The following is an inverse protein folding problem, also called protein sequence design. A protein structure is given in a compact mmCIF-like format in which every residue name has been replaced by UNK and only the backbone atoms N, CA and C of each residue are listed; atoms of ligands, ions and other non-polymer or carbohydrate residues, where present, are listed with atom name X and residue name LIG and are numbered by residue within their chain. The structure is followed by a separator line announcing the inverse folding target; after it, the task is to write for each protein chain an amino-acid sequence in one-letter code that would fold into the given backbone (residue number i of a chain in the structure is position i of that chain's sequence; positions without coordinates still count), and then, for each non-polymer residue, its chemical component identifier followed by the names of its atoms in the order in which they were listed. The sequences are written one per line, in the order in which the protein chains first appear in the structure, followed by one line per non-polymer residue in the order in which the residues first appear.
data_IF_575270155474
#
_entry.id   IF_575270155474
#
_cell.length_a   1.000
_cell.length_b   1.000
_cell.length_c   1.000
_cell.angle_alpha   90.00
_cell.angle_beta   90.00
_cell.angle_gamma   90.00
#
_symmetry.space_group_name_H-M   'P 1'
#
loop_
_entity.id
_entity.type
_entity.pdbx_description
1 polymer ?
#
# COMPACT_ATOMS: atom_id res chain seq x y z
N UNK A 1 16.31 -12.96 7.55
CA UNK A 1 15.73 -13.82 8.88
C UNK A 1 17.10 -14.95 9.23
N UNK A 2 16.96 -15.25 10.37
CA UNK A 2 17.93 -16.09 10.88
C UNK A 2 17.33 -17.21 10.48
N UNK A 3 18.06 -18.82 10.62
CA UNK A 3 17.22 -19.73 10.11
C UNK A 3 16.88 -20.32 11.43
N UNK A 4 17.23 -20.64 12.75
CA UNK A 4 16.41 -20.44 14.59
C UNK A 4 15.21 -20.07 13.80
N UNK A 5 14.90 -18.71 13.63
CA UNK A 5 13.80 -18.19 13.65
C UNK A 5 12.79 -18.45 12.78
N UNK A 6 13.40 -18.80 11.65
CA UNK A 6 12.44 -19.42 10.42
C UNK A 6 11.98 -20.70 11.14
N UNK A 7 12.55 -21.49 11.20
CA UNK A 7 12.60 -22.81 12.39
C UNK A 7 11.17 -22.61 13.33
N UNK A 8 11.73 -21.90 14.00
CA UNK A 8 10.76 -21.70 15.31
C UNK A 8 8.86 -20.88 14.81
N UNK A 9 9.00 -20.31 13.70
CA UNK A 9 7.74 -19.61 13.06
C UNK A 9 7.30 -20.88 12.38
N UNK A 10 7.94 -22.06 11.69
CA UNK A 10 7.49 -23.11 11.04
C UNK A 10 6.77 -23.78 12.27
N UNK A 11 7.34 -24.11 13.10
CA UNK A 11 7.75 -24.76 13.98
C UNK A 11 5.53 -24.54 15.02
N UNK A 12 5.50 -23.33 15.08
CA UNK A 12 4.44 -22.37 15.44
C UNK A 12 3.10 -22.61 14.47
N UNK A 13 3.78 -22.67 12.86
CA UNK A 13 2.53 -22.48 12.40
C UNK A 13 2.51 -24.65 11.53
N UNK A 14 2.81 -25.06 12.58
CA UNK A 14 2.74 -26.45 12.14
C UNK A 14 1.53 -27.23 12.47
N UNK A 15 0.88 -27.41 11.61
CA UNK A 15 -0.67 -28.10 11.92
C UNK A 15 -2.01 -26.63 12.12
N UNK A 16 -1.34 -26.37 12.10
CA UNK A 16 -2.41 -24.28 11.90
C UNK A 16 -3.80 -24.78 11.70
N UNK A 17 -4.97 -25.34 11.99
CA UNK A 17 -5.49 -25.44 11.63
C UNK A 17 -6.39 -24.93 11.00
N UNK A 18 -6.64 -23.15 11.86
CA UNK A 18 -6.77 -22.20 11.27
C UNK A 18 -6.73 -21.22 9.79
N UNK A 19 -5.62 -21.87 9.58
CA UNK A 19 -5.10 -22.03 8.08
C UNK A 19 -5.54 -22.36 7.23
N UNK A 20 -6.15 -23.73 7.14
CA UNK A 20 -6.77 -24.20 6.38
C UNK A 20 -7.88 -24.61 6.81
N UNK A 21 -8.97 -23.72 7.71
CA UNK A 21 -10.41 -23.30 7.88
C UNK A 21 -10.65 -22.18 6.87
N UNK A 22 -9.78 -21.21 6.81
CA UNK A 22 -9.55 -20.08 6.26
C UNK A 22 -10.58 -20.09 4.70
N UNK A 23 -11.56 -19.37 4.21
CA UNK A 23 -12.41 -19.50 2.71
C UNK A 23 -11.34 -19.39 1.93
N UNK A 24 -11.44 -20.07 0.83
CA UNK A 24 -10.28 -19.29 -0.39
C UNK A 24 -10.43 -18.27 -1.31
N UNK A 25 -11.89 -17.48 -0.80
CA UNK A 25 -11.89 -16.42 -0.88
C UNK A 25 -13.11 -15.65 -0.11
N UNK A 26 -12.72 -13.92 -0.06
CA UNK A 26 -13.24 -13.17 0.57
C UNK A 26 -13.56 -12.00 -0.38
N UNK A 27 -14.73 -10.87 0.04
CA UNK A 27 -15.11 -9.71 -0.58
C UNK A 27 -14.18 -9.62 -2.08
N UNK A 28 -14.14 -10.66 -3.58
CA UNK A 28 -13.34 -10.55 -4.09
C UNK A 28 -11.82 -10.82 -3.79
N UNK A 29 -11.51 -10.94 -2.71
CA UNK A 29 -9.62 -11.10 -2.58
C UNK A 29 -9.68 -12.65 -2.04
N UNK A 30 -8.52 -13.29 -3.25
CA UNK A 30 -8.65 -14.34 -2.94
C UNK A 30 -7.51 -15.09 -2.25
N UNK A 31 -7.32 -16.08 -1.48
CA UNK A 31 -6.56 -16.43 -0.48
C UNK A 31 -5.20 -17.35 -1.40
N UNK A 32 -3.74 -16.78 -0.81
CA UNK A 32 -3.04 -17.51 -1.21
C UNK A 32 -1.87 -17.67 -0.13
N UNK A 33 -1.46 -19.17 0.24
CA UNK A 33 -0.39 -19.41 1.30
C UNK A 33 0.80 -19.33 0.69
N UNK A 34 1.74 -18.95 1.38
CA UNK A 34 2.94 -18.24 1.16
C UNK A 34 3.74 -19.28 1.87
N UNK A 35 4.28 -19.31 3.25
CA UNK A 35 4.85 -20.03 4.19
C UNK A 35 6.52 -19.86 3.71
N UNK A 36 6.83 -19.10 3.17
CA UNK A 36 8.11 -18.86 2.56
C UNK A 36 9.21 -17.18 3.15
N UNK A 37 10.61 -17.33 3.49
CA UNK A 37 11.01 -16.30 4.29
C UNK A 37 11.08 -14.92 3.40
N UNK A 38 10.93 -13.91 3.44
CA UNK A 38 10.71 -12.79 2.21
C UNK A 38 11.69 -11.27 2.92
N UNK A 39 13.03 -11.52 3.05
CA UNK A 39 14.18 -10.37 3.52
C UNK A 39 14.36 -10.95 4.92
N UNK A 40 13.50 -9.95 6.19
CA UNK A 40 13.65 -9.84 7.06
C UNK A 40 11.77 -10.17 7.71
N UNK A 41 11.17 -11.03 6.94
CA UNK A 41 9.84 -11.29 7.26
C UNK A 41 9.86 -12.35 6.84
N UNK A 42 8.91 -13.17 7.60
CA UNK A 42 8.10 -14.60 7.11
C UNK A 42 6.82 -14.38 6.41
N UNK A 43 6.56 -15.13 6.00
CA UNK A 43 5.23 -14.05 4.96
C UNK A 43 4.11 -15.41 5.07
N UNK A 44 3.32 -15.34 5.53
CA UNK A 44 2.10 -16.55 6.13
C UNK A 44 1.28 -16.84 5.05
N UNK A 45 0.33 -16.30 4.92
CA UNK A 45 -0.73 -16.30 3.53
C UNK A 45 -0.88 -14.75 3.18
N UNK A 46 -1.61 -14.41 2.58
CA UNK A 46 -2.31 -13.07 1.63
C UNK A 46 -3.49 -13.37 1.58
N UNK A 47 -4.64 -12.36 1.55
CA UNK A 47 -5.62 -12.42 0.63
C UNK A 47 -5.31 -10.84 -0.34
N UNK A 48 -5.16 -11.39 -1.75
CA UNK A 48 -4.61 -10.49 -2.64
C UNK A 48 -6.27 -10.21 -3.95
N UNK A 49 -6.28 -8.89 -4.52
CA UNK A 49 -7.21 -8.99 -5.14
C UNK A 49 -6.42 -8.24 -6.49
N UNK A 50 -6.37 -8.47 -7.61
CA UNK A 50 -5.29 -7.74 -8.45
C UNK A 50 -6.51 -6.82 -9.63
N UNK A 51 -7.91 -6.83 -8.87
CA UNK A 51 -8.59 -5.72 -9.46
C UNK A 51 -9.09 -4.67 -8.83
N UNK A 52 -8.69 -5.04 -7.62
CA UNK A 52 -8.84 -3.87 -6.54
C UNK A 52 -7.72 -3.11 -6.48
N UNK A 53 -6.45 -3.87 -7.09
CA UNK A 53 -5.10 -3.27 -6.49
C UNK A 53 -4.76 -3.50 -4.74
N UNK A 54 -5.18 -4.19 -3.88
CA UNK A 54 -5.28 -4.49 -2.48
C UNK A 54 -4.98 -5.91 -2.04
N UNK A 55 -4.60 -5.78 -1.09
CA UNK A 55 -4.17 -6.96 0.00
C UNK A 55 -4.00 -6.77 1.06
N UNK A 56 -4.18 -8.01 2.24
CA UNK A 56 -3.81 -8.35 3.26
C UNK A 56 -2.81 -9.77 3.23
N UNK A 57 -1.65 -9.27 4.12
CA UNK A 57 -0.60 -10.26 4.28
C UNK A 57 -0.34 -10.75 5.75
N UNK A 58 -0.57 -11.73 6.03
CA UNK A 58 -0.29 -12.08 7.69
C UNK A 58 1.66 -12.95 7.73
N UNK A 59 2.11 -12.31 8.76
CA UNK A 59 3.69 -12.13 8.50
C UNK A 59 4.14 -12.47 9.62
N UNK A 60 5.24 -12.65 10.02
CA UNK A 60 6.17 -12.29 11.57
C UNK A 60 7.25 -11.78 10.92
N UNK A 61 7.47 -10.70 11.93
CA UNK A 61 9.10 -9.87 11.78
C UNK A 61 10.00 -10.10 12.39
N UNK A 62 11.66 -10.79 11.46
CA UNK A 62 12.65 -10.79 12.45
C UNK A 62 12.77 -9.63 14.02
N UNK A 63 12.57 -8.59 13.43
CA UNK A 63 13.39 -7.68 14.41
C UNK A 63 12.73 -7.42 15.32
N UNK A 64 11.84 -7.26 15.28
CA UNK A 64 10.31 -6.76 17.05
C UNK A 64 10.36 -8.44 17.03
N UNK A 65 10.06 -9.64 16.15
CA UNK A 65 9.62 -10.68 17.06
C UNK A 65 8.44 -11.05 17.44
N UNK A 66 7.68 -9.96 16.60
CA UNK A 66 6.11 -10.12 16.12
C UNK A 66 5.29 -10.54 15.01
N UNK A 67 4.42 -11.16 15.16
CA UNK A 67 2.99 -11.28 14.25
C UNK A 67 2.36 -10.06 14.02
N UNK A 68 1.94 -10.12 12.55
CA UNK A 68 1.81 -8.41 12.38
C UNK A 68 0.41 -8.89 10.43
N UNK A 69 0.02 -8.00 10.71
CA UNK A 69 -0.93 -7.88 9.37
C UNK A 69 -0.76 -6.60 8.47
N UNK A 70 -0.10 -6.69 7.45
CA UNK A 70 0.12 -5.58 6.45
C UNK A 70 -0.99 -5.61 5.22
N UNK A 71 -1.58 -4.21 4.91
CA UNK A 71 -2.63 -4.23 4.33
C UNK A 71 -1.65 -3.64 3.15
N UNK A 72 -1.82 -3.82 1.98
CA UNK A 72 -1.16 -3.12 0.39
C UNK A 72 -2.77 -2.26 0.25
N UNK A 73 -2.49 -1.01 -0.63
CA UNK A 73 -3.75 -0.18 -0.86
C UNK A 73 -2.85 0.79 -2.19
N UNK A 74 -3.37 0.32 -3.48
CA UNK A 74 -2.71 1.09 -4.79
C UNK A 74 -0.86 0.39 -4.32
N UNK A 75 0.02 1.43 -4.34
CA UNK A 75 1.29 1.13 -3.79
C UNK A 75 1.51 1.15 -2.59
N UNK A 76 0.59 2.04 -1.69
CA UNK A 76 0.52 2.11 0.02
C UNK A 76 1.12 0.87 0.19
N UNK A 77 2.05 0.70 1.53
CA UNK A 77 1.90 -0.40 2.21
C UNK A 77 1.61 -0.13 3.78
N UNK A 78 1.05 -0.84 4.73
CA UNK A 78 1.12 -0.25 5.77
C UNK A 78 0.73 -1.54 6.89
N UNK A 79 1.32 -1.66 8.10
CA UNK A 79 0.68 -2.33 8.96
C UNK A 79 -0.53 -2.39 10.12
N UNK A 80 -1.06 -3.17 9.81
CA UNK A 80 -2.45 -2.74 10.62
C UNK A 80 -2.18 -2.81 12.14
N UNK A 81 -1.92 -1.98 12.54
CA UNK A 81 -1.19 -1.78 14.44
C UNK A 81 -2.61 -2.71 15.52
N UNK A 82 -3.51 -3.15 15.18
CA UNK A 82 -4.43 -3.96 15.76
C UNK A 82 -3.87 -5.48 15.76
N UNK A 83 -2.92 -6.10 14.78
CA UNK A 83 -2.86 -7.20 14.36
C UNK A 83 -1.25 -7.60 15.19
N UNK A 84 -0.86 -6.39 15.63
CA UNK A 84 1.00 -6.45 15.78
C UNK A 84 0.90 -7.22 17.57
N UNK A 85 1.11 -8.10 17.66
CA UNK A 85 2.14 -9.08 18.78
C UNK A 85 3.11 -10.08 18.78
N UNK A 86 3.45 -10.18 20.40
CA UNK A 86 4.37 -11.24 19.84
C UNK A 86 3.78 -12.82 20.38
N UNK A 87 2.49 -12.72 20.83
CA UNK A 87 1.89 -13.92 21.09
C UNK A 87 0.82 -14.91 20.10
N UNK A 88 1.26 -15.79 19.17
CA UNK A 88 0.36 -16.36 18.21
C UNK A 88 -0.79 -16.53 18.14
N UNK A 89 -1.05 -17.47 19.56
CA UNK A 89 -2.38 -17.38 19.96
C UNK A 89 -3.69 -16.46 19.96
N UNK A 90 -2.79 -15.36 20.72
CA UNK A 90 -3.30 -13.96 20.10
C UNK A 90 -3.67 -13.27 19.00
N UNK A 91 -2.61 -13.73 18.27
CA UNK A 91 -2.57 -13.31 16.61
C UNK A 91 -3.53 -13.92 15.83
N UNK A 92 -3.72 -15.15 16.46
CA UNK A 92 -4.85 -15.93 15.85
C UNK A 92 -6.08 -15.80 16.46
N UNK A 93 -6.34 -15.35 17.56
CA UNK A 93 -7.70 -14.69 17.97
C UNK A 93 -8.04 -13.43 17.25
N UNK A 94 -6.86 -12.65 17.01
CA UNK A 94 -7.21 -11.21 16.23
C UNK A 94 -7.64 -11.52 14.64
N UNK A 95 -6.73 -12.45 13.92
CA UNK A 95 -7.66 -12.62 12.55
C UNK A 95 -8.75 -13.28 12.49
N UNK A 96 -9.40 -14.02 13.46
CA UNK A 96 -10.68 -14.58 13.36
C UNK A 96 -11.60 -13.84 14.10
N UNK A 97 -11.08 -12.33 14.36
CA UNK A 97 -12.35 -11.93 15.07
C UNK A 97 -12.50 -10.57 13.79
N UNK A 98 -11.25 -10.46 13.22
CA UNK A 98 -11.16 -8.93 12.31
C UNK A 98 -10.79 -9.18 11.05
N UNK A 99 -10.13 -10.18 10.36
CA UNK A 99 -9.73 -10.46 9.16
C UNK A 99 -10.73 -10.29 7.99
N UNK A 100 -11.88 -10.46 7.81
CA UNK A 100 -12.90 -11.05 7.01
C UNK A 100 -13.34 -9.32 7.22
N UNK A 101 -14.03 -8.88 7.95
CA UNK A 101 -14.62 -7.31 8.15
C UNK A 101 -13.94 -6.79 7.73
N UNK A 102 -11.96 -6.36 7.96
CA UNK A 102 -10.87 -5.65 7.18
C UNK A 102 -11.27 -5.95 5.72
N UNK A 103 -11.37 -6.51 5.33
CA UNK A 103 -11.15 -7.48 3.93
C UNK A 103 -12.55 -7.04 3.49
N UNK A 104 -13.83 -6.53 3.47
CA UNK A 104 -14.89 -5.96 3.49
C UNK A 104 -14.87 -4.42 3.47
N UNK A 105 -14.41 -3.63 4.73
CA UNK A 105 -13.57 -2.44 4.28
C UNK A 105 -12.11 -1.79 3.67
N UNK A 106 -11.66 -2.76 3.18
CA UNK A 106 -10.92 -2.89 1.46
C UNK A 106 -11.59 -2.81 0.48
N UNK A 107 -12.50 -3.81 0.33
CA UNK A 107 -13.45 -3.82 -1.00
C UNK A 107 -14.19 -2.78 -0.86
N UNK A 108 -14.87 -2.24 -0.14
CA UNK A 108 -16.08 -1.19 0.15
C UNK A 108 -15.72 -0.29 0.93
N UNK A 109 -15.64 1.25 0.35
CA UNK A 109 -15.91 2.35 0.98
C UNK A 109 -17.52 2.57 1.60
N UNK A 110 -17.29 3.06 3.10
CA UNK A 110 -17.86 3.48 4.16
C UNK A 110 -17.92 4.83 4.83
N UNK A 111 -18.64 5.73 3.79
CA UNK A 111 -18.25 6.96 4.27
C UNK A 111 -19.00 7.58 5.95
N UNK A 112 -19.62 6.13 6.74
CA UNK A 112 -19.32 6.21 8.10
C UNK A 112 -18.12 5.69 9.14
N UNK A 113 -17.35 5.30 8.34
CA UNK A 113 -16.18 5.12 8.98
C UNK A 113 -15.26 5.88 8.79
N UNK A 114 -15.38 7.34 8.36
CA UNK A 114 -14.49 8.60 7.74
C UNK A 114 -15.00 9.53 9.02
N UNK A 115 -13.40 10.04 9.76
CA UNK A 115 -13.31 10.93 10.86
C UNK A 115 -14.23 11.94 10.56
N UNK A 116 -15.08 12.64 12.28
CA UNK A 116 -15.70 13.70 11.77
C UNK A 116 -15.05 14.76 11.52
N UNK A 117 -13.53 15.10 11.55
CA UNK A 117 -12.67 16.19 11.51
C UNK A 117 -12.38 16.11 9.86
N UNK A 118 -12.22 15.01 9.22
CA UNK A 118 -12.30 14.61 7.82
C UNK A 118 -13.68 15.24 6.46
N UNK A 119 -14.89 15.01 7.00
CA UNK A 119 -16.03 15.25 7.05
C UNK A 119 -16.15 16.66 6.94
N UNK A 120 -16.10 17.43 8.39
CA UNK A 120 -15.73 18.37 8.89
C UNK A 120 -15.03 19.35 7.64
N UNK A 121 -13.72 19.46 7.45
CA UNK A 121 -13.19 19.87 6.10
C UNK A 121 -13.60 19.84 4.72
N UNK A 122 -14.82 18.99 4.23
CA UNK A 122 -15.96 19.10 2.79
C UNK A 122 -15.20 18.29 2.10
N UNK A 123 -13.89 17.35 2.48
CA UNK A 123 -12.80 16.84 1.28
C UNK A 123 -13.75 15.66 0.42
N UNK A 124 -15.05 15.10 1.20
CA UNK A 124 -16.00 13.95 0.72
C UNK A 124 -16.63 14.80 -0.47
N UNK A 125 -16.90 16.02 -0.12
CA UNK A 125 -18.04 16.84 -1.29
C UNK A 125 -16.69 18.16 -1.97
N UNK A 126 -15.47 17.90 -1.77
CA UNK A 126 -14.90 18.68 -2.45
C UNK A 126 -15.27 18.87 -3.92
N UNK A 127 -15.99 19.87 -4.68
CA UNK A 127 -16.25 20.25 -6.01
C UNK A 127 -15.02 20.12 -6.79
N UNK A 128 -13.54 20.61 -6.78
CA UNK A 128 -12.56 20.47 -7.54
C UNK A 128 -11.98 19.07 -7.75
N UNK A 129 -12.06 18.62 -6.21
CA UNK A 129 -11.92 16.72 -5.88
C UNK A 129 -12.33 15.77 -6.92
N UNK A 130 -13.71 16.05 -7.06
CA UNK A 130 -14.65 15.55 -7.95
C UNK A 130 -14.31 15.79 -9.40
N UNK A 131 -13.88 17.11 -9.96
CA UNK A 131 -13.36 17.23 -11.12
C UNK A 131 -12.47 16.59 -11.80
N UNK A 132 -11.51 16.44 -10.17
CA UNK A 132 -9.79 15.58 -11.32
C UNK A 132 -10.40 14.78 -12.47
N UNK A 133 -9.19 14.64 -13.05
CA UNK A 133 -9.29 13.55 -14.33
C UNK A 133 -9.37 12.32 -14.17
N UNK A 134 -9.45 11.44 -15.09
CA UNK A 134 -9.69 9.90 -14.10
C UNK A 134 -7.85 9.44 -14.39
N UNK A 135 -7.41 10.30 -16.09
CA UNK A 135 -6.50 9.79 -16.26
C UNK A 135 -5.20 11.60 -16.77
N UNK A 136 -4.50 11.40 -16.51
CA UNK A 136 -3.67 12.46 -16.13
C UNK A 136 -2.01 12.07 -16.36
N UNK A 137 -1.13 12.43 -17.81
CA UNK A 137 0.06 12.32 -17.50
C UNK A 137 0.79 11.06 -18.00
N UNK A 138 -0.50 9.94 -17.79
CA UNK A 138 -0.24 8.65 -17.94
C UNK A 138 -0.66 7.76 -16.51
N UNK A 139 -0.85 8.23 -15.55
CA UNK A 139 -1.32 8.19 -14.08
C UNK A 139 -2.94 7.93 -14.48
N UNK A 140 -3.26 6.75 -13.40
CA UNK A 140 -4.70 6.62 -13.05
C UNK A 140 -5.36 7.39 -11.82
N UNK A 141 -6.33 8.21 -11.61
CA UNK A 141 -7.14 8.48 -10.37
C UNK A 141 -7.50 7.11 -9.78
N UNK A 142 -6.34 6.68 -8.61
CA UNK A 142 -6.75 5.09 -8.01
C UNK A 142 -7.46 6.01 -7.08
N UNK A 143 -7.20 7.00 -6.09
CA UNK A 143 -7.86 7.26 -4.85
C UNK A 143 -8.41 8.91 -5.09
N UNK A 144 -9.71 9.09 -4.71
CA UNK A 144 -10.03 10.39 -5.14
C UNK A 144 -10.67 10.49 -3.22
N UNK A 145 -11.39 12.52 -4.21
CA UNK A 145 -11.54 13.05 -2.26
C UNK A 145 -12.98 12.52 -1.29
N UNK A 146 -13.85 11.78 -2.56
CA UNK A 146 -14.77 11.61 -2.56
C UNK A 146 -15.12 10.05 -1.95
N UNK A 147 -14.49 9.58 -2.07
CA UNK A 147 -13.93 7.80 -1.30
C UNK A 147 -12.39 8.15 -0.96
N UNK A 148 -11.79 8.56 0.37
CA UNK A 148 -10.72 8.84 1.23
C UNK A 148 -10.12 7.75 2.03
N UNK A 149 -8.90 7.06 2.11
CA UNK A 149 -8.36 5.84 2.33
C UNK A 149 -7.67 6.44 3.64
N UNK A 150 -8.53 5.96 5.18
CA UNK A 150 -7.42 6.05 6.01
C UNK A 150 -6.03 5.26 6.46
N UNK A 151 -5.32 5.91 6.71
CA UNK A 151 -3.43 5.28 7.30
C UNK A 151 -3.61 5.55 8.40
N UNK A 152 -2.59 4.97 8.79
CA UNK A 152 -1.67 4.89 9.75
C UNK A 152 -1.18 6.33 10.24
N UNK A 153 -1.20 6.80 11.68
CA UNK A 153 -0.82 7.92 12.11
C UNK A 153 -1.49 9.37 11.93
N UNK A 154 -3.26 8.95 11.77
CA UNK A 154 -4.14 10.09 11.41
C UNK A 154 -4.12 10.64 9.85
N UNK A 155 -3.34 10.08 9.45
CA UNK A 155 -3.42 10.63 7.99
C UNK A 155 -4.94 9.64 6.79
N UNK A 156 -4.59 10.48 6.06
CA UNK A 156 -6.00 9.97 5.20
C UNK A 156 -5.24 10.30 4.00
N UNK A 157 -5.26 8.86 2.68
CA UNK A 157 -4.81 8.96 1.62
C UNK A 157 -6.22 9.53 0.78
N UNK A 158 -6.05 11.20 0.19
CA UNK A 158 -7.43 11.53 -0.47
C UNK A 158 -7.28 11.66 -2.12
N UNK A 159 -6.28 11.50 -2.70
CA UNK A 159 -5.82 11.93 -3.93
C UNK A 159 -4.51 10.64 -4.25
N UNK A 160 -4.61 9.97 -5.14
CA UNK A 160 -3.65 9.15 -5.40
C UNK A 160 -3.72 8.83 -6.91
N UNK A 161 -2.60 9.94 -7.47
CA UNK A 161 -2.51 9.31 -9.29
C UNK A 161 -1.54 8.21 -9.47
N UNK A 162 -1.73 6.73 -10.04
CA UNK A 162 -0.62 6.07 -9.93
C UNK A 162 -0.61 5.26 -11.29
N UNK A 163 0.43 4.52 -11.28
CA UNK A 163 1.02 4.10 -12.54
C UNK A 163 1.26 2.44 -12.30
N UNK A 164 0.45 1.94 -11.86
CA UNK A 164 1.20 0.34 -11.60
C UNK A 164 2.31 -0.76 -12.33
N UNK A 165 2.55 -0.07 -13.81
CA UNK A 165 3.10 -0.60 -14.64
C UNK A 165 4.52 -0.14 -14.17
N UNK A 166 4.57 1.24 -13.62
CA UNK A 166 6.09 1.95 -13.77
C UNK A 166 6.63 1.53 -12.06
N UNK A 167 5.40 1.17 -11.20
CA UNK A 167 5.17 1.46 -10.13
C UNK A 167 5.43 2.74 -9.10
N UNK A 168 4.76 3.43 -9.91
CA UNK A 168 5.25 4.68 -9.25
C UNK A 168 3.45 5.71 -8.99
N UNK A 169 3.65 6.33 -8.30
CA UNK A 169 2.27 7.34 -7.93
C UNK A 169 3.09 8.71 -7.51
N UNK A 170 1.64 9.75 -7.48
CA UNK A 170 1.70 10.61 -6.84
C UNK A 170 0.35 11.04 -5.74
N UNK A 171 0.69 11.01 -4.80
CA UNK A 171 -0.18 10.66 -3.90
C UNK A 171 -0.22 12.15 -2.64
N UNK A 172 -1.56 12.66 -2.60
CA UNK A 172 -2.13 13.97 -1.32
C UNK A 172 -2.39 13.15 -0.26
N UNK A 173 -2.01 13.94 0.35
CA UNK A 173 -2.99 13.22 1.81
C UNK A 173 -3.21 14.75 3.23
N UNK A 174 -4.04 14.06 3.38
CA UNK A 174 -4.90 14.98 4.73
C UNK A 174 -3.97 14.08 6.09
N UNK A 175 -4.16 15.01 7.20
CA UNK A 175 -3.24 14.71 8.61
C UNK A 175 -4.07 14.95 9.49
N UNK A 176 -5.28 14.36 10.50
CA UNK A 176 -6.34 15.31 11.29
C UNK A 176 -5.30 15.61 12.31
N UNK A 177 -4.30 15.68 12.64
CA UNK A 177 -3.76 15.66 13.80
C UNK A 177 -2.58 17.16 13.27
N UNK A 178 -2.03 17.32 12.33
CA UNK A 178 -1.09 18.74 11.97
C UNK A 178 -2.40 19.35 11.32
N UNK A 179 -3.79 19.25 11.00
CA UNK A 179 -4.55 19.71 10.09
C UNK A 179 -4.36 20.20 8.80
N UNK A 180 -3.27 19.84 8.27
CA UNK A 180 -2.24 19.57 6.40
C UNK A 180 -2.67 18.66 5.98
N UNK A 181 -2.45 19.06 4.66
CA UNK A 181 -2.65 18.33 3.42
C UNK A 181 -0.93 18.47 3.08
N UNK A 182 -0.80 17.44 2.86
CA UNK A 182 1.08 16.90 1.96
C UNK A 182 0.73 15.69 0.90
N UNK A 183 2.25 15.76 0.57
CA UNK A 183 2.26 14.98 -0.90
C UNK A 183 3.93 14.05 -0.66
N UNK A 184 3.50 12.96 -1.30
CA UNK A 184 4.95 11.71 -1.38
C UNK A 184 4.61 11.60 -3.03
N UNK A 185 5.64 11.34 -3.43
CA UNK A 185 5.62 10.40 -5.16
C UNK A 185 6.54 9.37 -4.48
N UNK A 186 6.30 8.44 -5.44
CA UNK A 186 6.73 7.29 -5.52
C UNK A 186 7.28 7.25 -6.79
N UNK A 187 8.69 6.54 -6.71
CA UNK A 187 9.57 6.22 -8.18
C UNK A 187 9.94 4.87 -7.95
N UNK A 188 9.45 3.80 -8.65
CA UNK A 188 9.82 2.64 -8.25
C UNK A 188 9.42 1.70 -6.70
N UNK A 189 8.39 2.48 -6.60
CA UNK A 189 7.35 2.23 -5.37
C UNK A 189 8.90 3.01 -3.83
N UNK A 190 9.94 3.62 -4.46
CA UNK A 190 10.79 4.63 -3.72
C UNK A 190 10.24 5.82 -3.08
N UNK A 191 10.26 5.96 -1.99
CA UNK A 191 9.09 7.48 -1.35
C UNK A 191 9.97 8.76 -2.16
N UNK A 192 9.90 9.76 -2.28
CA UNK A 192 10.37 10.53 -2.57
C UNK A 192 9.37 12.05 -2.24
N UNK A 193 9.61 12.39 -0.89
CA UNK A 193 8.96 13.62 -0.70
C UNK A 193 8.94 14.94 -0.91
N UNK A 194 8.06 15.74 -0.80
CA UNK A 194 7.68 16.93 -1.80
C UNK A 194 7.25 17.66 -0.72
N UNK A 195 7.47 19.08 -0.69
CA UNK A 195 6.33 19.97 0.12
C UNK A 195 5.37 21.17 -1.02
N UNK A 196 5.22 20.83 -2.35
CA UNK A 196 4.32 21.12 -3.13
C UNK A 196 3.13 21.30 -3.03
N UNK A 197 2.56 20.62 -2.47
CA UNK A 197 0.95 20.63 -2.07
C UNK A 197 0.72 20.72 -0.41
N UNK A 198 1.82 21.32 0.52
CA UNK A 198 1.93 21.36 1.27
C UNK A 198 0.37 22.48 1.44
N UNK A 199 -0.31 22.64 2.42
CA UNK A 199 -1.10 23.19 2.91
C UNK A 199 -2.06 23.11 3.86
N UNK A 200 -2.94 24.11 4.27
CA UNK A 200 -4.00 23.76 5.62
C UNK A 200 -5.51 23.99 4.80
N UNK A 201 -5.67 24.20 3.67
CA UNK A 201 -7.23 24.93 3.18
C UNK A 201 -7.56 24.11 1.82
N UNK A 202 -8.71 23.80 1.83
CA UNK A 202 -8.93 23.20 0.42
C UNK A 202 -8.84 24.05 -0.54
N UNK A 203 -8.76 25.32 -0.63
CA UNK A 203 -8.30 26.31 -1.27
C UNK A 203 -6.99 26.61 -2.27
N UNK A 204 -6.28 26.37 -0.74
CA UNK A 204 -4.90 26.42 -1.26
C UNK A 204 -4.24 25.32 -1.36
N UNK A 205 -4.94 23.94 -1.30
CA UNK A 205 -4.47 22.53 -1.87
C UNK A 205 -5.23 22.81 -3.56
N UNK A 206 -5.95 23.35 -3.55
CA UNK A 206 -6.79 23.61 -5.28
C UNK A 206 -6.12 24.79 -6.16
N UNK A 207 -5.61 25.60 -5.42
CA UNK A 207 -4.25 26.41 -6.17
C UNK A 207 -3.37 25.46 -6.55
N UNK A 208 -2.71 24.74 -5.31
CA UNK A 208 -1.55 23.93 -5.93
C UNK A 208 -1.46 22.70 -6.34
N UNK A 209 -2.51 22.25 -6.48
CA UNK A 209 -3.05 21.13 -7.89
C UNK A 209 -3.22 21.39 -9.23
N UNK A 210 -3.61 22.72 -9.26
CA UNK A 210 -3.58 23.32 -10.25
C UNK A 210 -2.25 23.93 -10.99
N UNK A 211 -1.18 24.69 -10.06
CA UNK A 211 -0.09 24.62 -10.49
C UNK A 211 1.06 23.69 -11.04
N UNK A 212 0.96 22.92 -9.47
CA UNK A 212 2.12 22.10 -9.48
C UNK A 212 1.59 20.50 -10.08
N UNK A 213 0.18 20.13 -9.99
CA UNK A 213 -0.04 18.56 -10.45
C UNK A 213 1.02 17.93 -11.83
N UNK A 214 0.26 18.59 -12.70
CA UNK A 214 0.91 18.27 -14.13
C UNK A 214 2.25 17.98 -14.31
N UNK A 215 3.04 19.43 -14.00
CA UNK A 215 4.44 19.07 -13.87
C UNK A 215 5.02 18.14 -12.89
N UNK A 216 4.24 18.09 -11.68
CA UNK A 216 5.19 17.08 -10.67
C UNK A 216 4.79 15.63 -11.33
N UNK A 217 3.76 15.39 -12.07
CA UNK A 217 3.51 14.06 -12.86
C UNK A 217 4.49 13.38 -13.82
N UNK A 218 4.31 14.97 -14.74
CA UNK A 218 5.67 14.98 -15.61
C UNK A 218 7.19 14.40 -15.37
N UNK A 219 7.58 14.95 -14.20
CA UNK A 219 8.71 14.39 -13.64
C UNK A 219 9.10 13.40 -12.98
N UNK A 220 7.78 13.14 -12.51
CA UNK A 220 7.47 11.74 -11.43
C UNK A 220 8.04 10.47 -12.40
N UNK A 221 6.77 10.63 -13.48
CA UNK A 221 7.08 9.73 -15.14
C UNK A 221 8.49 9.70 -15.85
N UNK A 222 9.14 11.05 -16.06
CA UNK A 222 10.57 10.84 -16.86
C UNK A 222 11.34 10.19 -15.61
N UNK A 223 11.13 10.33 -14.77
CA UNK A 223 12.10 9.67 -13.44
C UNK A 223 11.85 8.22 -13.77
N UNK A 224 10.68 7.27 -13.66
CA UNK A 224 10.11 6.00 -13.41
C UNK A 224 10.61 5.15 -14.90
N UNK A 225 10.53 5.84 -16.17
CA UNK A 225 11.15 5.59 -17.41
C UNK A 225 12.41 5.36 -17.38
N UNK A 226 13.25 6.15 -17.28
CA UNK A 226 14.68 6.44 -17.25
C UNK A 226 15.32 5.15 -16.12
N UNK A 227 14.83 5.45 -14.89
CA UNK A 227 14.80 3.99 -13.96
C UNK A 227 14.32 2.67 -14.62
N UNK A 228 13.30 2.44 -15.26
CA UNK A 228 13.32 1.14 -15.92
C UNK A 228 13.90 0.90 -17.01
N UNK A 229 14.72 1.91 -18.12
CA UNK A 229 15.44 1.68 -19.10
C UNK A 229 16.91 1.41 -18.25
N UNK A 230 16.75 1.73 -17.10
CA UNK A 230 18.29 1.64 -16.75
C UNK A 230 18.02 -0.46 -15.95
N UNK A 231 17.27 -0.58 -15.53
CA UNK A 231 16.74 -1.86 -14.84
C UNK A 231 16.77 -3.33 -15.76
N UNK A 232 16.24 -2.67 -17.16
CA UNK A 232 16.09 -3.63 -18.15
C UNK A 232 17.20 -3.78 -18.40
N UNK A 233 18.49 -2.48 -18.90
CA UNK A 233 19.67 -2.59 -19.53
C UNK A 233 20.55 -3.75 -18.22
N UNK A 234 20.05 -3.46 -17.21
CA UNK A 234 21.26 -4.13 -16.09
C UNK A 234 20.52 -5.92 -15.98
N UNK A 235 19.54 -6.48 -16.06
CA UNK A 235 18.58 -7.22 -16.77
C UNK A 235 19.41 -8.25 -17.92
N UNK A 236 19.07 -7.17 -18.95
CA UNK A 236 19.77 -7.89 -20.22
C UNK A 236 21.52 -8.03 -19.66
N UNK A 237 22.28 -6.94 -19.26
CA UNK A 237 23.85 -7.74 -19.38
C UNK A 237 24.11 -8.35 -18.08
N UNK A 238 22.93 -8.93 -17.22
CA UNK A 238 23.37 -9.84 -16.38
C UNK A 238 22.84 -11.51 -17.08
N UNK A 239 22.02 -11.06 -17.83
CA UNK A 239 21.54 -12.47 -18.44
C UNK A 239 22.44 -13.16 -19.65
N UNK A 240 23.23 -12.21 -20.31
CA UNK A 240 24.67 -12.29 -21.49
C UNK A 240 25.58 -12.92 -20.60
N UNK A 241 26.00 -12.32 -19.44
CA UNK A 241 27.39 -12.57 -18.56
C UNK A 241 27.12 -14.01 -17.96
N UNK A 242 25.67 -14.35 -17.81
CA UNK A 242 25.09 -15.91 -17.85
C UNK A 242 25.41 -16.97 -18.56
N UNK A 243 25.03 -16.29 -20.02
CA UNK A 243 24.69 -17.05 -21.19
C UNK A 243 26.39 -17.62 -21.80
N UNK A 244 27.05 -16.15 -21.34
CA UNK A 244 28.81 -16.43 -21.63
C UNK A 244 29.29 -17.25 -20.59
N UNK A 245 28.92 -17.69 -18.98
CA UNK A 245 29.53 -18.47 -18.71
C UNK A 245 29.09 -19.84 -19.02
N UNK A 246 28.05 -19.62 -19.15
CA UNK A 246 27.75 -21.44 -19.13
C UNK A 246 28.20 -22.29 -20.64
N UNK A 247 28.84 -21.49 -21.74
CA UNK A 247 29.09 -21.80 -22.35
C UNK A 247 30.59 -22.03 -22.96
N UNK A 248 31.54 -22.15 -21.48
CA UNK A 248 33.17 -22.39 -21.05
C UNK A 248 32.72 -23.79 -20.05
#
# INVERSE_FOLDING_TARGET
MKEETIEKVREELAGWAYLEELPGSWHGFTLRKIGEPAGDCYDIFTYESETLHKSATAYFHEETHEYKLRIKIGLIELCRIEFITADFVVFEALLKAQLESLLAELETFDPASVSSIVREKEILTWKAGSELPETLEGFSLFIRPAYPVKINNGSYIIIDYVDFSLESSVTVYFNIYRDEFFSEARIWNIPDVNYDFDSNTLPELEERLQTCLVPRLQEVRARAEKEAALRQAKQEHSQTAKEAEEQK
#
